data_IF_972876733977
#
_entry.id   IF_972876733977
#
_cell.length_a   1.000
_cell.length_b   1.000
_cell.length_c   1.000
_cell.angle_alpha   90.00
_cell.angle_beta   90.00
_cell.angle_gamma   90.00
#
_symmetry.space_group_name_H-M   'P 1'
#
loop_
_entity.id
_entity.type
_entity.pdbx_description
1 polymer ?
#
# COMPACT_ATOMS: atom_id res chain seq x y z
N UNK A 1 17.19 7.92 -9.76
CA UNK A 1 17.85 6.62 -11.55
C UNK A 1 17.91 6.43 -11.33
N UNK A 2 17.58 5.10 -12.39
CA UNK A 2 17.99 3.91 -12.50
C UNK A 2 19.18 3.85 -13.49
N UNK A 3 20.33 3.67 -12.80
CA UNK A 3 21.81 3.15 -13.83
C UNK A 3 21.75 1.70 -14.58
N UNK A 4 21.62 1.49 -15.73
CA UNK A 4 21.40 0.29 -16.66
C UNK A 4 23.09 -0.17 -16.84
N UNK A 5 23.47 -1.75 -17.45
CA UNK A 5 24.63 -1.91 -17.15
C UNK A 5 25.51 -1.62 -17.57
N UNK A 6 25.30 -0.75 -18.65
CA UNK A 6 26.21 0.09 -19.37
C UNK A 6 26.82 1.73 -18.78
N UNK A 7 25.90 2.11 -17.56
CA UNK A 7 25.89 2.82 -16.55
C UNK A 7 25.30 4.19 -17.06
N UNK A 8 24.19 4.01 -18.21
CA UNK A 8 23.51 5.45 -18.54
C UNK A 8 22.37 5.14 -17.78
N UNK A 9 21.73 6.39 -17.21
CA UNK A 9 20.83 6.78 -16.20
C UNK A 9 19.64 7.20 -17.14
N UNK A 10 18.82 6.81 -16.56
CA UNK A 10 17.18 6.90 -16.96
C UNK A 10 16.20 6.77 -15.61
N UNK A 11 15.35 7.77 -15.99
CA UNK A 11 14.27 8.63 -15.21
C UNK A 11 13.41 7.39 -15.13
N UNK A 12 13.39 6.79 -13.60
CA UNK A 12 12.28 5.85 -12.86
C UNK A 12 10.81 6.82 -12.64
N UNK A 13 9.62 6.28 -13.52
CA UNK A 13 8.29 7.00 -12.98
C UNK A 13 7.81 6.40 -12.76
N UNK A 14 7.68 6.41 -11.16
CA UNK A 14 6.86 5.67 -9.92
C UNK A 14 5.77 6.53 -9.74
N UNK A 15 4.83 5.40 -10.09
CA UNK A 15 3.28 5.91 -9.94
C UNK A 15 2.70 5.07 -9.08
N UNK A 16 1.98 5.74 -8.06
CA UNK A 16 1.90 5.51 -6.80
C UNK A 16 2.43 4.26 -5.72
N UNK A 17 3.07 4.60 -4.63
CA UNK A 17 3.42 3.16 -4.15
C UNK A 17 4.84 3.35 -4.61
N UNK A 18 5.77 3.51 -3.20
CA UNK A 18 7.38 2.76 -3.08
C UNK A 18 7.35 1.80 -2.06
N UNK A 19 7.53 0.61 -1.72
CA UNK A 19 7.89 -0.37 -0.89
C UNK A 19 9.85 0.08 -0.55
N UNK A 20 10.40 0.17 0.09
CA UNK A 20 11.34 0.61 0.93
C UNK A 20 11.67 -0.86 2.25
N UNK A 21 12.77 -1.50 1.98
CA UNK A 21 13.02 -2.54 2.72
C UNK A 21 13.72 -1.58 3.97
N UNK A 22 13.43 -2.28 5.45
CA UNK A 22 14.11 -1.77 6.33
C UNK A 22 15.32 -2.17 6.80
N UNK A 23 15.39 -3.45 6.06
CA UNK A 23 17.07 -4.29 6.55
C UNK A 23 17.92 -3.90 5.29
N UNK A 24 17.69 -3.71 4.32
CA UNK A 24 18.89 -3.79 3.14
C UNK A 24 18.46 -2.45 2.39
N UNK A 25 19.02 -2.20 1.76
CA UNK A 25 18.92 -1.34 0.55
C UNK A 25 18.17 -1.20 -0.76
N UNK A 26 17.63 -2.02 0.08
CA UNK A 26 15.78 -2.43 -1.85
C UNK A 26 15.03 -1.78 -1.67
N UNK A 27 14.31 -1.35 -3.05
CA UNK A 27 12.98 -0.87 -3.26
C UNK A 27 12.52 -1.38 -4.13
N UNK A 28 11.40 -1.53 -3.99
CA UNK A 28 9.97 -1.78 -4.98
C UNK A 28 9.34 -0.45 -5.32
N UNK A 29 9.45 -0.59 -6.95
CA UNK A 29 8.25 0.48 -7.53
C UNK A 29 7.29 -0.27 -8.55
N UNK A 30 6.40 0.71 -9.08
CA UNK A 30 5.70 0.60 -9.94
C UNK A 30 6.33 1.28 -11.22
N UNK A 31 6.44 0.62 -12.32
CA UNK A 31 6.63 1.42 -13.75
C UNK A 31 5.60 1.20 -14.62
N UNK A 32 5.01 2.55 -14.79
CA UNK A 32 3.62 2.53 -15.53
C UNK A 32 4.00 2.99 -17.24
N UNK A 33 5.07 3.52 -17.01
CA UNK A 33 5.97 4.82 -18.25
C UNK A 33 4.58 6.17 -18.30
N UNK A 34 3.71 5.80 -17.98
CA UNK A 34 2.73 7.39 -18.40
C UNK A 34 2.04 6.62 -17.01
N UNK A 35 1.72 8.35 -16.64
CA UNK A 35 0.72 8.59 -15.60
C UNK A 35 -0.41 7.62 -15.30
N UNK A 36 -0.53 7.20 -14.42
CA UNK A 36 -1.89 6.37 -13.91
C UNK A 36 -3.16 7.28 -13.13
N UNK A 37 -4.51 8.25 -14.27
CA UNK A 37 -5.20 8.98 -13.04
C UNK A 37 -6.67 8.64 -12.94
N UNK A 38 -6.38 8.31 -11.67
CA UNK A 38 -8.15 7.67 -11.13
C UNK A 38 -8.31 6.17 -10.38
N UNK A 39 -8.77 5.96 -9.00
CA UNK A 39 -8.92 5.01 -8.55
C UNK A 39 -10.18 3.92 -9.21
N UNK A 40 -10.75 3.89 -10.27
CA UNK A 40 -11.39 2.65 -10.94
C UNK A 40 -12.17 3.01 -12.26
N UNK A 41 -12.00 1.88 -12.65
CA UNK A 41 -12.50 1.97 -14.22
C UNK A 41 -13.39 2.95 -15.05
N UNK A 42 -14.26 3.49 -14.16
CA UNK A 42 -15.00 4.67 -14.89
C UNK A 42 -14.04 6.26 -15.24
N UNK A 43 -12.59 6.23 -13.95
CA UNK A 43 -12.07 7.55 -13.88
C UNK A 43 -10.56 7.21 -14.81
N UNK A 44 -10.28 6.33 -14.68
CA UNK A 44 -8.87 5.46 -15.57
C UNK A 44 -9.46 5.06 -16.75
N UNK A 45 -10.42 4.94 -17.09
CA UNK A 45 -11.06 4.10 -18.58
C UNK A 45 -9.99 3.00 -18.79
N UNK A 46 -9.78 3.43 -20.32
CA UNK A 46 -8.91 2.67 -21.14
C UNK A 46 -7.11 2.59 -21.01
N UNK A 47 -7.20 3.20 -19.87
CA UNK A 47 -5.60 2.96 -19.59
C UNK A 47 -5.68 1.84 -18.41
N UNK A 48 -6.14 1.28 -17.31
CA UNK A 48 -6.08 0.12 -16.67
C UNK A 48 -5.82 -1.06 -18.09
N UNK A 49 -6.52 -0.79 -18.78
CA UNK A 49 -5.98 -2.50 -19.78
C UNK A 49 -5.00 -1.99 -21.02
N UNK A 50 -5.12 -0.87 -21.60
CA UNK A 50 -3.37 -0.42 -22.37
C UNK A 50 -2.28 -0.32 -21.66
N UNK A 51 -2.51 0.40 -20.31
CA UNK A 51 -0.70 0.96 -19.91
C UNK A 51 -0.15 -0.52 -19.20
N UNK A 52 0.88 -0.41 -19.42
CA UNK A 52 2.03 -1.15 -18.94
C UNK A 52 2.25 -0.77 -16.84
N UNK A 53 1.94 -2.19 -16.53
CA UNK A 53 1.97 -2.13 -15.49
C UNK A 53 3.25 -3.21 -14.54
N UNK A 54 3.90 -2.66 -14.02
CA UNK A 54 5.17 -3.49 -13.48
C UNK A 54 5.78 -3.61 -12.70
N UNK A 55 5.82 -4.37 -11.24
CA UNK A 55 6.72 -4.19 -10.02
C UNK A 55 8.20 -4.17 -10.59
N UNK A 56 9.23 -3.44 -9.96
CA UNK A 56 10.64 -4.10 -10.32
C UNK A 56 11.55 -4.07 -8.88
N UNK A 57 12.15 -5.12 -8.81
CA UNK A 57 12.94 -4.36 -7.28
C UNK A 57 14.36 -4.30 -7.82
N UNK A 58 15.18 -3.08 -6.80
CA UNK A 58 16.57 -2.87 -7.00
C UNK A 58 17.15 -2.11 -6.02
N UNK A 59 18.58 -2.16 -6.16
CA UNK A 59 19.48 -2.03 -5.37
C UNK A 59 19.20 -0.27 -5.01
N UNK A 60 18.77 0.73 -3.87
CA UNK A 60 18.67 1.97 -3.67
C UNK A 60 20.23 2.44 -3.31
N UNK A 61 20.87 2.73 -3.77
CA UNK A 61 22.44 3.65 -3.36
C UNK A 61 22.25 4.90 -3.09
N UNK A 62 22.26 5.53 -1.93
CA UNK A 62 22.13 7.01 -1.75
C UNK A 62 23.30 7.37 -1.65
N UNK A 63 24.15 8.57 -2.51
CA UNK A 63 25.37 9.19 -2.71
C UNK A 63 24.55 11.00 -2.16
N UNK A 64 25.12 11.57 -1.67
CA UNK A 64 25.12 12.84 -1.05
C UNK A 64 23.78 13.59 -1.82
N UNK A 65 24.62 13.50 -3.00
CA UNK A 65 23.73 14.54 -3.81
C UNK A 65 23.49 13.74 -5.34
N UNK A 66 23.33 12.53 -5.64
CA UNK A 66 23.05 11.57 -6.65
C UNK A 66 22.28 10.15 -6.26
N UNK A 67 20.96 10.05 -5.68
CA UNK A 67 20.54 8.64 -5.76
C UNK A 67 20.34 7.64 -7.01
N UNK A 68 20.73 6.69 -6.92
CA UNK A 68 20.79 5.77 -7.99
C UNK A 68 20.27 4.56 -7.59
N UNK A 69 19.66 3.87 -8.42
CA UNK A 69 18.81 2.58 -8.23
C UNK A 69 20.20 1.61 -8.87
N UNK A 70 20.45 0.08 -8.99
CA UNK A 70 21.25 -0.60 -9.02
C UNK A 70 20.42 -1.80 -9.29
N UNK A 71 20.52 -2.76 -10.22
CA UNK A 71 20.32 -3.89 -10.51
C UNK A 71 19.48 -3.84 -10.20
N UNK A 72 18.42 -3.46 -11.06
CA UNK A 72 17.07 -3.68 -11.40
C UNK A 72 16.35 -4.68 -12.17
N UNK A 73 15.72 -5.25 -11.64
CA UNK A 73 15.14 -6.56 -12.68
C UNK A 73 13.18 -6.39 -12.28
N UNK A 74 12.64 -6.74 -12.81
CA UNK A 74 11.04 -6.84 -13.28
C UNK A 74 10.57 -8.29 -12.11
N UNK A 75 9.84 -8.20 -11.31
CA UNK A 75 9.20 -9.24 -10.73
C UNK A 75 7.98 -9.54 -11.01
N UNK A 76 7.12 -8.65 -10.93
CA UNK A 76 5.89 -9.13 -11.28
C UNK A 76 5.04 -8.07 -12.40
N UNK A 77 4.81 -8.52 -13.53
CA UNK A 77 3.37 -7.81 -14.74
C UNK A 77 2.03 -8.20 -14.04
N UNK A 78 1.42 -6.73 -15.03
CA UNK A 78 0.29 -7.32 -14.94
C UNK A 78 -0.66 -8.36 -15.16
N UNK A 79 0.32 -8.89 -16.30
CA UNK A 79 -0.08 -10.58 -17.22
C UNK A 79 -0.34 -11.39 -16.36
N UNK A 80 0.22 -11.49 -14.95
CA UNK A 80 0.51 -12.42 -14.38
C UNK A 80 -0.68 -12.48 -13.48
N UNK A 81 -1.41 -11.85 -13.31
CA UNK A 81 -2.23 -11.41 -12.26
C UNK A 81 -3.75 -11.54 -13.09
N UNK A 82 -4.05 -10.55 -14.00
CA UNK A 82 -5.17 -10.03 -15.04
C UNK A 82 -5.20 -8.51 -15.32
N UNK A 83 -4.29 -8.22 -15.95
CA UNK A 83 -4.95 -6.62 -16.13
C UNK A 83 -4.94 -5.82 -15.80
N UNK A 84 -4.20 -5.42 -14.48
CA UNK A 84 -4.31 -4.62 -13.44
C UNK A 84 -3.14 -3.51 -13.22
N UNK A 85 -3.68 -2.63 -12.86
CA UNK A 85 -2.45 -1.74 -11.95
C UNK A 85 -2.15 -2.29 -10.70
N UNK A 86 -0.63 -2.35 -10.42
CA UNK A 86 0.25 -2.40 -9.25
C UNK A 86 0.87 -1.55 -8.54
N UNK A 87 0.35 -1.74 -7.45
CA UNK A 87 1.59 -0.69 -6.35
C UNK A 87 2.02 -1.30 -5.02
N UNK A 88 3.01 -1.45 -5.43
CA UNK A 88 4.30 -1.75 -4.16
C UNK A 88 3.76 -1.58 -2.99
N UNK A 89 3.68 -2.13 -1.89
CA UNK A 89 3.43 -1.99 -0.49
C UNK A 89 4.29 -1.90 0.54
N UNK A 90 4.66 -3.32 1.09
CA UNK A 90 5.31 -2.98 2.53
C UNK A 90 6.61 -4.07 1.54
N UNK A 91 7.76 -4.44 2.36
CA UNK A 91 8.34 -5.63 2.74
C UNK A 91 8.14 -6.20 4.02
N UNK A 92 8.06 -7.56 3.43
CA UNK A 92 8.24 -8.25 4.81
C UNK A 92 9.22 -10.07 5.38
N UNK A 93 9.13 -9.93 6.01
CA UNK A 93 10.18 -11.26 6.70
C UNK A 93 11.20 -10.17 6.44
N UNK A 94 12.09 -11.71 7.59
CA UNK A 94 13.56 -11.40 7.42
C UNK A 94 14.07 -11.46 6.32
N UNK A 95 15.31 -10.58 5.68
CA UNK A 95 16.15 -10.60 4.76
C UNK A 95 15.56 -10.26 3.70
N UNK A 96 13.93 -9.67 3.92
CA UNK A 96 13.55 -9.00 2.53
C UNK A 96 12.40 -10.06 1.81
N UNK A 97 12.16 -11.43 2.40
CA UNK A 97 11.65 -12.54 1.98
C UNK A 97 10.26 -12.25 0.86
N UNK A 98 9.82 -10.95 1.32
CA UNK A 98 8.21 -10.99 0.60
C UNK A 98 8.37 -9.69 0.31
N UNK A 99 7.50 -9.31 -0.19
CA UNK A 99 6.64 -7.85 -0.71
C UNK A 99 5.35 -7.90 -0.95
N UNK A 100 4.39 -7.18 -0.28
CA UNK A 100 2.84 -7.10 -0.80
C UNK A 100 3.22 -5.98 -1.35
N UNK A 101 1.98 -6.17 -2.67
CA UNK A 101 1.71 -5.05 -3.37
C UNK A 101 -0.06 -5.21 -3.56
N UNK A 102 -0.68 -4.09 -4.00
CA UNK A 102 -1.75 -3.76 -4.33
C UNK A 102 -2.17 -3.86 -5.81
N UNK A 103 -2.95 -4.64 -5.99
CA UNK A 103 -3.96 -4.74 -7.46
C UNK A 103 -5.05 -4.37 -8.01
N UNK A 104 -5.25 -2.79 -8.72
CA UNK A 104 -6.56 -2.12 -8.92
C UNK A 104 -6.87 -2.64 -10.39
N UNK A 105 -7.87 -3.16 -10.31
CA UNK A 105 -8.37 -3.08 -12.16
C UNK A 105 -10.05 -3.56 -12.14
N UNK A 106 -10.39 -4.07 -13.36
CA UNK A 106 -11.45 -4.86 -13.67
C UNK A 106 -11.70 -6.51 -12.97
N UNK A 107 -10.37 -7.40 -12.50
CA UNK A 107 -10.29 -8.30 -12.28
C UNK A 107 -10.50 -8.26 -10.73
N UNK A 108 -10.06 -7.49 -10.38
CA UNK A 108 -9.94 -7.55 -8.66
C UNK A 108 -11.35 -7.82 -8.04
N UNK A 109 -11.45 -8.56 -6.96
CA UNK A 109 -12.60 -8.44 -5.56
C UNK A 109 -12.72 -7.48 -5.26
N UNK A 110 -13.59 -6.72 -6.04
CA UNK A 110 -13.85 -5.34 -5.30
C UNK A 110 -13.21 -4.38 -5.88
N UNK A 111 -12.17 -3.02 -5.06
CA UNK A 111 -11.73 -2.21 -6.05
C UNK A 111 -10.61 -2.78 -5.90
N UNK A 112 -9.98 -3.50 -4.76
CA UNK A 112 -8.54 -3.87 -5.05
C UNK A 112 -8.39 -5.65 -4.56
N UNK A 113 -7.12 -5.82 -4.51
CA UNK A 113 -6.71 -7.61 -4.24
C UNK A 113 -5.39 -6.96 -3.75
N UNK A 114 -4.86 -7.59 -2.85
CA UNK A 114 -3.47 -8.04 -2.18
C UNK A 114 -2.68 -9.35 -2.43
N UNK A 115 -1.64 -9.07 -3.16
CA UNK A 115 -0.59 -9.95 -3.30
C UNK A 115 0.54 -9.52 -2.90
N UNK A 116 1.48 -11.35 -2.35
CA UNK A 116 2.59 -11.22 -2.01
C UNK A 116 3.78 -11.74 -2.77
N UNK A 117 4.55 -11.07 -3.41
CA UNK A 117 5.85 -11.74 -3.85
C UNK A 117 6.55 -12.12 -3.41
N UNK A 118 7.03 -13.66 -3.43
CA UNK A 118 7.53 -14.36 -2.53
C UNK A 118 9.30 -14.58 -3.22
N UNK A 119 9.85 -13.49 -2.57
CA UNK A 119 11.69 -13.48 -3.96
C UNK A 119 12.23 -15.16 -3.59
N UNK A 120 12.16 -15.70 -2.89
CA UNK A 120 12.69 -17.21 -2.89
C UNK A 120 11.85 -17.70 -3.39
N UNK A 121 11.04 -18.00 -3.35
CA UNK A 121 9.94 -19.08 -4.22
C UNK A 121 9.98 -18.60 -5.73
N UNK A 122 9.75 -17.06 -5.85
CA UNK A 122 9.70 -16.72 -7.27
C UNK A 122 8.06 -16.69 -7.85
N UNK A 123 7.22 -16.80 -6.47
CA UNK A 123 5.64 -17.17 -6.75
C UNK A 123 4.76 -15.61 -6.44
N UNK A 124 3.95 -15.51 -6.62
CA UNK A 124 2.73 -14.85 -6.31
C UNK A 124 1.90 -15.38 -5.68
N UNK A 125 1.14 -15.16 -4.23
CA UNK A 125 0.57 -15.64 -3.21
C UNK A 125 -0.26 -14.42 -3.20
N UNK A 126 -1.74 -15.20 -2.97
CA UNK A 126 -3.06 -14.07 -3.02
C UNK A 126 -3.10 -13.79 -1.24
N UNK A 127 -3.26 -12.70 -0.94
CA UNK A 127 -3.77 -12.25 0.66
C UNK A 127 -5.58 -12.12 0.78
N UNK A 128 -6.31 -13.02 1.39
CA UNK A 128 -7.56 -12.65 0.90
C UNK A 128 -8.18 -12.64 2.14
N UNK A 129 -8.48 -10.94 2.65
CA UNK A 129 -8.95 -10.76 4.01
C UNK A 129 -10.57 -10.06 3.63
N UNK A 130 -11.10 -10.34 2.91
CA UNK A 130 -12.38 -9.89 2.65
C UNK A 130 -13.10 -9.60 1.18
N UNK A 131 -14.08 -9.27 0.78
CA UNK A 131 -14.32 -8.51 -0.48
C UNK A 131 -13.89 -6.53 -0.14
N UNK A 132 -14.07 -5.99 -1.23
CA UNK A 132 -13.84 -4.44 -1.47
C UNK A 132 -12.69 -4.14 -1.82
N UNK A 133 -12.00 -3.08 -1.12
CA UNK A 133 -11.16 -2.27 -1.15
C UNK A 133 -10.10 -3.04 0.24
N UNK A 134 -9.11 -3.08 -0.39
CA UNK A 134 -8.09 -3.23 0.45
C UNK A 134 -6.04 -3.17 0.15
N UNK A 135 -5.65 -1.76 0.96
CA UNK A 135 -4.55 -1.46 0.89
C UNK A 135 -3.94 -1.60 1.88
N UNK A 136 -2.61 -1.93 1.70
CA UNK A 136 -1.73 -2.64 2.74
C UNK A 136 -0.77 -1.61 3.77
N UNK A 137 -0.68 -1.11 4.61
CA UNK A 137 -0.35 0.30 5.18
C UNK A 137 0.84 -0.10 6.16
N UNK A 138 2.17 0.13 6.00
CA UNK A 138 2.75 0.02 7.17
C UNK A 138 3.14 -1.38 7.67
N UNK A 139 4.28 -2.03 7.47
CA UNK A 139 4.44 -3.04 8.10
C UNK A 139 5.25 -3.07 9.39
N UNK A 140 4.66 -3.74 10.83
CA UNK A 140 5.51 -3.39 11.63
C UNK A 140 6.82 -4.24 12.14
N UNK A 141 7.87 -3.92 12.99
CA UNK A 141 9.09 -4.02 12.97
C UNK A 141 9.48 -5.45 12.95
N UNK A 142 8.75 -6.21 13.57
CA UNK A 142 8.45 -8.16 13.66
C UNK A 142 8.23 -8.65 12.44
N UNK A 143 7.79 -7.62 11.59
CA UNK A 143 6.86 -8.37 10.47
C UNK A 143 5.47 -9.00 10.59
N UNK A 144 4.82 -9.18 12.14
CA UNK A 144 4.05 -10.36 12.54
C UNK A 144 2.56 -9.49 12.22
N UNK A 145 2.83 -8.11 12.24
CA UNK A 145 1.28 -7.07 12.04
C UNK A 145 1.51 -6.31 10.88
N UNK A 146 0.57 -5.82 10.42
CA UNK A 146 0.80 -4.61 9.12
C UNK A 146 -0.79 -3.83 9.35
N UNK A 147 -0.76 -2.20 9.01
CA UNK A 147 -1.70 -2.26 8.35
C UNK A 147 -2.69 -1.99 6.98
N UNK A 148 -3.93 -1.64 7.41
CA UNK A 148 -4.80 -2.23 5.65
C UNK A 148 -5.62 -1.35 6.15
N UNK A 149 -5.51 -0.48 4.78
CA UNK A 149 -7.12 0.26 4.56
C UNK A 149 -7.64 -0.86 4.40
N UNK A 150 -9.23 -0.20 4.37
CA UNK A 150 -10.29 -1.15 4.61
C UNK A 150 -11.68 -0.31 3.83
N UNK A 151 -12.09 -0.72 2.85
CA UNK A 151 -14.00 -0.80 2.75
C UNK A 151 -14.27 -1.50 1.94
N UNK A 152 -15.35 -2.11 2.61
CA UNK A 152 -15.57 -3.44 2.46
C UNK A 152 -17.14 -3.33 0.96
N UNK A 153 -17.27 -2.12 0.95
CA UNK A 153 -18.05 -1.96 0.02
C UNK A 153 -17.91 -1.18 -1.39
N UNK A 154 -16.64 -1.18 -1.76
CA UNK A 154 -16.00 -0.45 -2.12
C UNK A 154 -15.84 -1.65 -3.83
N UNK A 155 -16.08 -1.06 -4.88
CA UNK A 155 -15.85 -1.58 -6.49
C UNK A 155 -15.04 -1.51 -7.28
N UNK A 156 -14.55 -2.30 -7.86
CA UNK A 156 -13.68 -1.61 -8.92
C UNK A 156 -14.45 -0.47 -9.88
N UNK A 157 -15.84 -0.45 -10.03
CA UNK A 157 -16.38 0.60 -10.77
C UNK A 157 -16.51 1.76 -10.27
N UNK A 158 -16.65 2.15 -8.53
CA UNK A 158 -16.66 3.03 -8.12
C UNK A 158 -15.71 3.31 -7.08
N UNK A 159 -14.27 2.73 -6.50
CA UNK A 159 -13.38 2.86 -5.65
C UNK A 159 -13.80 3.04 -4.50
N UNK A 160 -12.77 3.50 -3.07
CA UNK A 160 -13.34 3.71 -1.99
C UNK A 160 -13.56 4.93 -1.92
N UNK A 161 -14.50 5.26 -1.24
CA UNK A 161 -14.78 6.64 -0.41
C UNK A 161 -14.84 6.90 1.01
N UNK A 162 -14.65 5.76 1.53
CA UNK A 162 -14.84 5.68 3.31
C UNK A 162 -14.07 4.49 3.74
N UNK A 163 -12.86 4.77 3.25
CA UNK A 163 -11.59 3.81 3.94
C UNK A 163 -11.60 4.43 5.33
N UNK A 164 -11.26 2.77 6.07
CA UNK A 164 -11.06 2.73 7.22
C UNK A 164 -9.76 1.95 7.59
N UNK A 165 -8.80 2.18 8.61
CA UNK A 165 -7.52 1.71 9.02
C UNK A 165 -8.41 0.55 9.71
N UNK A 166 -7.36 -0.81 9.45
CA UNK A 166 -7.65 -2.00 10.41
C UNK A 166 -6.20 -2.43 10.69
N UNK A 167 -5.71 -3.26 11.81
CA UNK A 167 -4.47 -3.79 11.92
C UNK A 167 -5.03 -5.43 11.90
N UNK A 168 -4.47 -5.65 10.64
CA UNK A 168 -3.80 -7.43 10.21
C UNK A 168 -2.36 -7.99 11.12
N UNK A 169 -3.40 -9.18 11.72
CA UNK A 169 -2.11 -10.15 12.07
C UNK A 169 -1.75 -11.01 11.61
N UNK A 170 -0.56 -11.61 11.00
CA UNK A 170 -0.11 -12.83 10.21
C UNK A 170 0.02 -14.04 11.11
N UNK A 171 -0.17 -14.17 12.15
CA UNK A 171 -0.15 -15.25 12.60
C UNK A 171 -1.43 -15.68 12.91
N UNK A 172 -2.12 -14.88 13.20
CA UNK A 172 -3.78 -15.44 13.62
C UNK A 172 -4.64 -15.01 12.33
N UNK A 173 -4.36 -15.13 10.92
CA UNK A 173 -5.04 -14.16 9.64
C UNK A 173 -6.06 -13.05 10.36
N UNK A 174 -5.38 -12.20 11.62
CA UNK A 174 -6.78 -11.86 11.87
C UNK A 174 -6.68 -10.22 11.64
N UNK A 175 -7.68 -9.50 11.63
CA UNK A 175 -7.94 -8.27 10.62
C UNK A 175 -9.33 -7.87 11.85
N UNK A 176 -8.31 -6.51 12.41
CA UNK A 176 -9.03 -5.97 13.77
C UNK A 176 -9.09 -4.74 13.19
N UNK A 177 -10.07 -3.88 13.46
CA UNK A 177 -10.24 -2.63 12.91
C UNK A 177 -9.47 -1.36 14.38
N UNK A 178 -8.96 -0.68 13.70
CA UNK A 178 -7.98 0.24 14.09
C UNK A 178 -8.75 1.69 14.15
N UNK A 179 -9.65 1.86 13.28
CA UNK A 179 -9.76 3.52 13.43
C UNK A 179 -10.86 3.46 14.42
N UNK A 180 -10.95 4.47 15.46
CA UNK A 180 -11.45 4.52 16.54
C UNK A 180 -12.69 5.74 16.12
N UNK A 181 -12.67 6.29 14.98
CA UNK A 181 -13.89 6.66 14.86
C UNK A 181 -15.49 6.48 14.05
N UNK A 182 -15.70 5.82 15.54
CA UNK A 182 -16.95 4.42 14.91
C UNK A 182 -18.48 5.76 15.31
N UNK A 183 -19.13 5.57 14.30
CA UNK A 183 -20.57 6.15 14.64
C UNK A 183 -21.25 6.38 13.32
N UNK A 184 -22.93 6.51 13.05
CA UNK A 184 -23.67 6.84 12.82
C UNK A 184 -23.56 8.34 12.80
N UNK A 185 -22.48 9.31 13.59
CA UNK A 185 -22.34 10.86 13.34
C UNK A 185 -21.08 11.23 12.73
N UNK A 186 -21.80 11.28 11.28
CA UNK A 186 -21.72 11.72 10.27
C UNK A 186 -20.72 13.60 10.44
N UNK A 187 -20.84 13.77 11.65
CA UNK A 187 -20.25 15.32 12.39
C UNK A 187 -19.44 15.27 13.34
N UNK A 188 -18.74 14.41 13.94
CA UNK A 188 -17.41 15.08 14.73
C UNK A 188 -16.13 14.76 14.03
N UNK A 189 -16.16 15.88 12.69
CA UNK A 189 -15.25 16.39 12.38
C UNK A 189 -14.98 15.78 11.10
N UNK A 190 -15.35 14.75 10.36
CA UNK A 190 -14.96 14.39 8.99
C UNK A 190 -13.21 13.84 9.24
N UNK A 191 -13.01 13.50 10.19
CA UNK A 191 -11.68 12.98 10.88
C UNK A 191 -11.51 11.54 10.35
N UNK A 192 -10.50 11.27 8.67
CA UNK A 192 -10.11 9.70 8.91
C UNK A 192 -8.14 9.81 9.37
N UNK A 193 -7.62 8.34 9.65
CA UNK A 193 -6.43 8.11 10.00
C UNK A 193 -5.90 7.36 8.78
N UNK A 194 -4.68 7.44 8.48
CA UNK A 194 -4.14 6.74 7.27
C UNK A 194 -2.62 7.07 7.22
N UNK A 195 -1.84 6.35 6.53
CA UNK A 195 -0.58 6.78 6.17
C UNK A 195 0.05 6.19 7.77
N UNK A 196 -0.27 5.00 8.63
CA UNK A 196 0.41 4.67 9.80
C UNK A 196 2.27 4.06 9.64
N UNK A 197 2.43 4.73 10.80
CA UNK A 197 4.42 3.99 10.54
C UNK A 197 4.44 3.20 12.03
N UNK A 198 4.69 2.55 12.40
CA UNK A 198 5.00 1.64 13.88
C UNK A 198 6.06 2.15 14.10
N UNK A 199 6.88 2.24 15.09
CA UNK A 199 7.54 2.67 15.92
C UNK A 199 8.46 1.72 15.99
N UNK A 200 10.23 1.67 16.08
CA UNK A 200 10.95 0.56 15.82
C UNK A 200 11.12 -0.41 17.12
N UNK A 201 10.28 0.02 18.37
CA UNK A 201 10.00 -1.35 19.14
C UNK A 201 8.23 -2.05 18.83
N UNK A 202 7.81 -1.34 18.16
CA UNK A 202 6.35 -1.46 17.52
C UNK A 202 5.55 -1.97 18.85
N UNK A 203 5.83 -0.54 19.54
CA UNK A 203 4.48 -0.12 20.43
C UNK A 203 3.89 0.95 20.00
N UNK A 204 4.51 1.87 19.34
CA UNK A 204 3.81 3.02 19.06
C UNK A 204 3.63 3.40 17.38
N UNK A 205 2.64 4.05 16.92
CA UNK A 205 2.33 4.49 15.36
C UNK A 205 1.72 5.40 15.29
N UNK A 206 2.74 6.14 13.99
CA UNK A 206 2.29 7.58 13.70
C UNK A 206 1.52 7.72 12.77
N UNK A 207 0.41 8.16 12.66
CA UNK A 207 -0.47 8.23 11.95
C UNK A 207 -1.12 9.52 11.28
N UNK A 208 -1.32 9.78 10.11
CA UNK A 208 -1.61 10.90 9.69
C UNK A 208 -3.05 11.19 9.83
N UNK A 209 -3.45 12.59 10.00
CA UNK A 209 -5.38 12.94 10.30
C UNK A 209 -5.74 13.58 8.65
N UNK A 210 -6.64 13.16 8.00
CA UNK A 210 -6.84 13.13 7.14
C UNK A 210 -8.35 14.05 7.46
N UNK A 211 -9.55 15.03 6.59
CA UNK A 211 -10.54 15.68 6.46
C UNK A 211 -11.12 15.14 5.03
N UNK A 212 -12.48 14.47 5.81
CA UNK A 212 -13.94 13.81 4.74
C UNK A 212 -13.96 14.64 3.48
N UNK A 213 -13.94 15.89 3.16
CA UNK A 213 -14.50 16.65 2.08
C UNK A 213 -13.31 16.98 0.94
N UNK A 214 -11.95 15.84 1.20
CA UNK A 214 -11.24 15.93 0.10
C UNK A 214 -11.74 14.48 -1.33
N UNK A 215 -11.68 15.32 -2.30
CA UNK A 215 -12.33 14.81 -3.45
C UNK A 215 -10.74 14.17 -3.32
N UNK A 216 -10.82 12.39 -4.13
CA UNK A 216 -9.65 11.72 -4.52
C UNK A 216 -8.27 12.85 -5.78
N UNK A 217 -8.72 13.59 -5.88
CA UNK A 217 -7.76 14.58 -6.52
C UNK A 217 -7.02 15.30 -5.44
N UNK A 218 -7.39 15.44 -4.60
CA UNK A 218 -6.95 16.26 -3.42
C UNK A 218 -6.72 15.20 -2.41
N UNK A 219 -5.83 14.03 -2.46
CA UNK A 219 -6.19 12.78 -2.17
C UNK A 219 -5.27 12.77 -0.55
N UNK A 220 -5.89 11.27 0.32
CA UNK A 220 -4.67 10.95 1.46
C UNK A 220 -3.26 11.56 0.98
N UNK A 221 -3.38 12.09 2.41
CA UNK A 221 -1.86 12.65 2.60
C UNK A 221 -1.83 14.38 3.26
N UNK A 222 -3.16 15.22 2.89
CA UNK A 222 -2.93 16.46 3.11
C UNK A 222 -3.43 16.77 4.36
N UNK A 223 -2.70 16.41 5.85
CA UNK A 223 -3.43 16.44 6.84
C UNK A 223 -3.88 17.74 7.86
N UNK A 224 -4.59 17.17 8.82
CA UNK A 224 -5.31 18.39 9.24
C UNK A 224 -4.16 18.25 10.52
N UNK A 225 -3.38 17.06 10.54
CA UNK A 225 -2.55 16.88 11.70
C UNK A 225 -1.68 15.57 12.05
N UNK A 226 -1.11 15.16 12.77
CA UNK A 226 -0.31 13.85 13.05
C UNK A 226 -1.01 13.39 14.95
N UNK A 227 -0.63 12.23 14.84
CA UNK A 227 -1.36 11.37 16.08
C UNK A 227 -0.23 10.83 15.82
N UNK A 228 -0.26 10.26 17.37
CA UNK A 228 0.82 9.12 17.85
C UNK A 228 0.32 8.62 18.93
N UNK A 229 -0.04 6.79 18.50
CA UNK A 229 -0.67 6.39 19.59
C UNK A 229 0.20 4.94 20.14
N UNK A 230 -0.31 4.82 21.16
CA UNK A 230 0.49 3.36 21.52
C UNK A 230 -1.04 2.09 21.34
N UNK A 231 -0.12 1.13 20.77
CA UNK A 231 -1.08 0.16 20.47
C UNK A 231 -1.35 -0.89 21.20
N UNK A 232 -0.94 -0.61 22.66
CA UNK A 232 -1.24 -1.52 23.50
C UNK A 232 -2.65 -1.06 24.40
N UNK A 233 -2.29 0.41 24.60
CA UNK A 233 -3.36 0.62 24.86
C UNK A 233 -5.08 1.52 24.43
N UNK A 234 -4.83 0.29 22.88
CA UNK A 234 -5.97 0.14 22.21
C UNK A 234 -6.74 -1.22 22.51
N UNK A 235 -6.47 -2.02 23.45
CA UNK A 235 -6.77 -3.12 23.72
C UNK A 235 -8.16 -2.74 24.79
N UNK A 236 -8.77 -1.61 24.77
CA UNK A 236 -9.40 -1.62 25.61
C UNK A 236 -11.24 -0.51 25.01
N UNK A 237 -11.14 -0.58 23.29
CA UNK A 237 -12.32 0.07 22.94
C UNK A 237 -12.84 -1.21 22.42
N UNK A 238 -13.17 -2.41 23.52
CA UNK A 238 -14.06 -3.66 22.55
C UNK A 238 -15.73 -3.20 23.39
N UNK A 239 -16.41 -2.71 22.54
CA UNK A 239 -17.65 -2.68 22.10
C UNK A 239 -18.47 -3.28 21.33
N UNK A 240 -18.90 -4.71 21.53
CA UNK A 240 -19.84 -5.51 21.40
C UNK A 240 -21.10 -4.70 20.94
N UNK A 241 -20.96 -4.76 19.80
CA UNK A 241 -22.42 -4.11 19.41
C UNK A 241 -22.90 -5.24 18.34
#
# INVERSE_FOLDING_TARGET
>A
MLEDEDGKRQKVNAWEGLALSKESNKMVWSDTQTPFFGSNLIASGWNYLTAPSRLWVGDFIYQRQNSIIKNAREIVSKYDIGLIFLEPQNFLGENDEKVTFSAYGPTSNGAANTYLYNFKKQVIEHIRIGEGYQEWEGASPDYQRSFVEVQQDASRFIGPTNVELYLYDFNNEDLSRFSFFRGNEKNIHDLYLHEPVFSPDGKNVLVTIGGGDGWEINSPGYGLGILIINIDDLLLIYTKE
#
